data_IF_744367671719
#
_entry.id   IF_744367671719
#
_cell.length_a   1.000
_cell.length_b   1.000
_cell.length_c   1.000
_cell.angle_alpha   90.00
_cell.angle_beta   90.00
_cell.angle_gamma   90.00
#
_symmetry.space_group_name_H-M   'P 1'
#
loop_
_entity.id
_entity.type
_entity.pdbx_description
1 polymer ?
#
# COMPACT_ATOMS: atom_id res chain seq x y z
N UNK A 1 -1.44 -49.86 7.29
CA UNK A 1 -0.70 -49.74 7.25
C UNK A 1 0.38 -49.70 7.76
N UNK A 2 1.54 -49.26 7.57
CA UNK A 2 2.70 -49.28 8.59
C UNK A 2 3.13 -47.74 9.10
N UNK A 3 3.92 -48.10 10.70
CA UNK A 3 4.26 -46.68 10.64
C UNK A 3 5.25 -46.28 10.33
N UNK A 4 5.45 -45.02 9.57
CA UNK A 4 6.34 -44.12 8.78
C UNK A 4 7.53 -44.34 9.38
N UNK A 5 8.05 -44.65 10.96
CA UNK A 5 9.10 -45.10 11.38
C UNK A 5 9.62 -46.67 11.66
N UNK A 6 8.53 -47.21 11.30
CA UNK A 6 8.78 -48.27 11.92
C UNK A 6 8.00 -48.96 10.81
N UNK A 7 8.34 -50.19 9.77
CA UNK A 7 7.54 -50.67 8.81
C UNK A 7 7.05 -52.37 9.74
N UNK A 8 6.80 -52.92 10.11
CA UNK A 8 6.92 -53.26 11.72
C UNK A 8 5.67 -53.17 12.48
N UNK A 9 5.10 -51.69 12.35
CA UNK A 9 4.27 -51.76 13.08
C UNK A 9 2.77 -51.21 12.50
N UNK A 10 1.39 -51.18 13.56
CA UNK A 10 0.59 -50.93 13.29
C UNK A 10 0.27 -49.41 13.34
N UNK A 11 -0.31 -48.88 12.52
CA UNK A 11 -0.81 -47.81 12.96
C UNK A 11 -2.05 -47.87 14.02
N UNK A 12 -1.59 -46.34 14.48
CA UNK A 12 -3.07 -45.93 15.45
C UNK A 12 -3.46 -44.68 15.32
N UNK A 13 -2.58 -43.44 14.84
CA UNK A 13 -3.07 -42.30 14.59
C UNK A 13 -2.32 -41.47 13.95
N UNK A 14 -2.96 -40.58 12.89
CA UNK A 14 -2.57 -39.39 12.01
C UNK A 14 -1.75 -38.44 12.80
N UNK A 15 -0.67 -38.39 12.51
CA UNK A 15 0.01 -36.83 13.36
C UNK A 15 -0.82 -35.51 12.92
N UNK A 16 -1.30 -34.67 13.84
CA UNK A 16 -1.85 -33.11 13.01
C UNK A 16 -0.76 -32.56 12.39
N UNK A 17 0.37 -32.46 12.74
CA UNK A 17 1.35 -31.84 12.11
C UNK A 17 2.15 -31.54 10.84
N UNK A 18 2.27 -32.94 10.37
CA UNK A 18 3.13 -33.79 9.44
C UNK A 18 1.95 -34.70 8.69
N UNK A 19 0.99 -34.85 9.32
CA UNK A 19 0.11 -35.65 8.60
C UNK A 19 0.30 -37.14 8.06
N UNK A 20 1.48 -37.65 8.96
CA UNK A 20 2.21 -38.91 8.47
C UNK A 20 0.71 -39.83 9.97
N UNK A 21 1.10 -41.39 9.51
CA UNK A 21 0.94 -42.06 9.85
C UNK A 21 1.26 -42.92 11.40
N UNK A 22 1.29 -42.67 12.36
CA UNK A 22 2.02 -42.96 13.43
C UNK A 22 1.33 -43.90 14.64
N UNK A 23 2.37 -44.85 15.04
CA UNK A 23 2.32 -46.01 15.90
C UNK A 23 2.09 -45.33 17.45
N UNK A 24 1.45 -46.45 18.31
CA UNK A 24 1.21 -46.21 19.53
C UNK A 24 3.01 -45.32 20.68
N UNK A 25 3.61 -46.06 20.37
CA UNK A 25 5.06 -45.87 20.55
C UNK A 25 5.51 -44.41 20.74
N UNK A 26 5.16 -44.09 19.31
CA UNK A 26 5.26 -42.51 18.50
C UNK A 26 4.89 -41.17 18.56
N UNK A 27 3.47 -41.68 18.92
CA UNK A 27 2.21 -40.84 18.84
C UNK A 27 2.44 -40.37 20.49
N UNK A 28 2.57 -38.53 20.43
CA UNK A 28 2.57 -38.10 21.93
C UNK A 28 0.96 -37.67 21.55
N UNK A 29 0.47 -37.69 23.15
CA UNK A 29 -0.82 -36.66 22.73
C UNK A 29 -0.43 -35.36 23.65
N UNK A 30 -1.25 -34.57 22.71
CA UNK A 30 -1.42 -33.26 23.13
C UNK A 30 -2.33 -32.22 23.68
N UNK A 31 -3.10 -32.77 24.46
CA UNK A 31 -4.82 -32.11 24.50
C UNK A 31 -5.39 -33.17 23.82
N UNK A 32 -6.24 -32.92 22.61
CA UNK A 32 -7.22 -33.39 22.04
C UNK A 32 -6.57 -34.25 21.04
N UNK A 33 -5.06 -33.79 20.69
CA UNK A 33 -4.77 -34.25 19.25
C UNK A 33 -2.79 -34.91 19.11
N UNK A 34 -2.96 -35.84 18.22
CA UNK A 34 -2.21 -36.68 18.52
C UNK A 34 -0.84 -36.29 17.45
N UNK A 35 0.16 -36.17 18.09
CA UNK A 35 1.43 -35.70 17.08
C UNK A 35 3.03 -36.53 17.46
N UNK A 36 3.75 -37.25 16.54
CA UNK A 36 4.38 -37.26 16.42
C UNK A 36 5.82 -37.03 17.45
N UNK A 37 6.53 -37.45 17.98
CA UNK A 37 7.80 -37.28 18.59
C UNK A 37 9.33 -36.19 17.78
N UNK A 38 9.00 -36.36 16.21
CA UNK A 38 9.99 -35.45 15.78
C UNK A 38 9.12 -34.24 15.93
N UNK A 39 7.90 -33.85 15.49
CA UNK A 39 7.01 -32.47 15.32
C UNK A 39 7.03 -32.04 16.34
N UNK A 40 6.86 -32.88 17.32
CA UNK A 40 7.12 -31.85 18.77
C UNK A 40 8.49 -31.73 19.46
N UNK A 41 9.51 -32.29 19.29
CA UNK A 41 10.65 -31.77 19.31
C UNK A 41 11.22 -30.83 18.36
N UNK A 42 10.94 -30.15 17.58
CA UNK A 42 11.08 -29.68 16.54
C UNK A 42 10.33 -28.10 16.85
N UNK A 43 9.17 -28.20 17.21
CA UNK A 43 8.11 -27.13 17.97
C UNK A 43 9.38 -26.83 19.31
N UNK A 44 9.64 -27.57 20.41
CA UNK A 44 9.97 -27.31 21.57
C UNK A 44 11.21 -26.70 21.43
N UNK A 45 12.04 -27.44 20.28
CA UNK A 45 13.64 -26.71 20.12
C UNK A 45 13.47 -25.18 19.72
N UNK A 46 12.04 -24.59 18.73
CA UNK A 46 12.23 -23.51 18.45
C UNK A 46 11.53 -22.35 19.48
N UNK A 47 11.17 -22.99 20.62
CA UNK A 47 11.04 -22.07 22.01
C UNK A 47 12.22 -21.84 22.86
N UNK A 48 13.14 -22.63 22.51
CA UNK A 48 14.25 -22.24 23.93
C UNK A 48 15.25 -21.96 22.51
N UNK A 49 15.10 -21.20 21.28
CA UNK A 49 15.87 -20.59 20.36
C UNK A 49 15.71 -18.73 20.32
N UNK A 50 14.19 -18.53 21.43
CA UNK A 50 14.03 -17.23 21.30
C UNK A 50 13.85 -16.49 20.63
N UNK A 51 13.60 -16.97 19.10
CA UNK A 51 13.05 -16.08 17.78
C UNK A 51 11.83 -16.95 17.89
N UNK A 52 10.71 -16.07 18.45
CA UNK A 52 9.47 -15.88 18.62
C UNK A 52 8.38 -17.05 18.21
N UNK A 53 7.81 -17.26 19.77
CA UNK A 53 6.23 -17.41 19.39
C UNK A 53 5.57 -16.55 20.72
N UNK A 54 5.06 -15.47 20.37
CA UNK A 54 4.05 -14.81 21.26
C UNK A 54 2.70 -15.32 21.58
N UNK A 55 2.68 -16.78 22.40
CA UNK A 55 1.38 -16.68 22.97
C UNK A 55 0.86 -15.62 23.95
N UNK A 56 0.22 -15.15 23.53
CA UNK A 56 -1.03 -13.75 23.56
C UNK A 56 -1.05 -13.53 25.55
N UNK A 57 0.53 -13.73 25.71
CA UNK A 57 0.49 -12.97 27.10
C UNK A 57 0.44 -11.26 27.39
N UNK A 58 -0.35 -10.57 27.87
CA UNK A 58 -0.52 -9.03 27.61
C UNK A 58 0.74 -8.67 28.21
N UNK A 59 1.84 -8.21 27.51
CA UNK A 59 3.07 -7.78 27.79
C UNK A 59 2.92 -6.69 29.28
N UNK A 60 4.02 -6.69 30.29
CA UNK A 60 3.83 -5.82 31.01
C UNK A 60 4.12 -4.46 30.64
N UNK A 61 4.23 -3.64 31.54
CA UNK A 61 4.72 -2.28 31.37
C UNK A 61 5.85 -1.93 31.48
N UNK A 62 6.84 -3.31 31.86
CA UNK A 62 8.28 -2.52 31.93
C UNK A 62 8.82 -3.18 30.42
N UNK A 63 7.96 -4.79 30.15
CA UNK A 63 8.34 -5.50 28.62
C UNK A 63 7.83 -4.39 27.13
N UNK A 64 6.70 -3.40 27.80
CA UNK A 64 6.06 -2.69 26.28
C UNK A 64 7.55 -1.85 26.42
N UNK A 65 8.24 -1.06 27.69
CA UNK A 65 9.03 -0.34 27.76
C UNK A 65 10.33 -0.61 26.63
N UNK A 66 11.10 -1.94 27.07
CA UNK A 66 11.92 -2.67 26.60
C UNK A 66 11.85 -2.81 24.82
N UNK A 67 10.73 -2.79 24.56
CA UNK A 67 9.96 -2.86 22.94
C UNK A 67 10.15 -1.80 22.22
N UNK A 68 9.93 -1.01 22.77
CA UNK A 68 10.15 0.56 22.43
C UNK A 68 11.27 1.17 22.78
N UNK A 69 12.26 0.94 23.44
CA UNK A 69 13.80 1.15 23.36
C UNK A 69 14.30 0.26 22.49
N UNK A 70 14.00 -0.84 21.96
CA UNK A 70 14.76 -2.03 20.79
C UNK A 70 14.44 -1.57 20.03
N UNK A 71 13.27 -1.02 19.47
CA UNK A 71 12.79 -0.37 18.30
C UNK A 71 13.28 0.98 18.13
N UNK A 72 13.88 2.14 19.03
CA UNK A 72 13.89 3.29 18.68
C UNK A 72 15.69 3.24 18.37
N UNK A 73 16.81 2.24 19.05
CA UNK A 73 17.94 2.02 18.91
C UNK A 73 17.93 1.36 18.01
N UNK A 74 16.83 0.32 17.08
CA UNK A 74 16.92 -0.24 16.01
C UNK A 74 16.63 0.71 14.40
N UNK A 75 15.63 1.41 15.00
CA UNK A 75 15.53 2.58 13.72
C UNK A 75 16.96 3.15 13.51
N UNK A 76 17.30 3.62 14.94
CA UNK A 76 18.71 4.94 14.84
C UNK A 76 20.28 3.84 14.16
N UNK A 77 19.91 2.65 14.28
CA UNK A 77 21.36 1.93 13.38
C UNK A 77 20.62 1.98 12.20
N UNK A 78 19.26 2.09 11.65
CA UNK A 78 19.04 1.46 10.31
C UNK A 78 19.12 2.88 9.43
N UNK A 79 19.06 4.35 10.22
CA UNK A 79 19.24 5.68 9.62
C UNK A 79 20.24 5.68 9.68
N UNK A 80 21.72 5.66 10.36
CA UNK A 80 23.12 5.76 10.49
C UNK A 80 23.52 4.89 9.09
N UNK A 81 22.82 3.37 8.94
CA UNK A 81 23.06 2.95 7.81
C UNK A 81 22.57 3.25 6.30
N UNK A 82 22.27 4.38 6.61
CA UNK A 82 20.84 5.13 4.99
C UNK A 82 22.39 5.61 4.20
N UNK A 83 23.40 6.09 4.99
CA UNK A 83 24.23 6.92 4.38
C UNK A 83 24.41 8.24 3.57
N UNK A 84 24.56 9.33 3.55
CA UNK A 84 24.46 10.49 3.42
C UNK A 84 24.05 10.71 1.85
N UNK A 85 22.66 11.66 1.92
CA UNK A 85 22.48 11.04 -0.10
C UNK A 85 22.66 12.84 -0.29
N UNK A 86 22.75 12.09 -1.47
CA UNK A 86 23.63 13.52 -2.06
C UNK A 86 22.46 14.90 -3.17
N UNK A 87 23.02 15.87 -2.93
CA UNK A 87 22.07 17.15 -3.25
C UNK A 87 21.88 17.00 -4.83
N UNK A 88 22.97 16.62 -5.58
CA UNK A 88 22.61 16.44 -7.38
C UNK A 88 22.17 15.10 -7.61
N UNK A 89 22.47 14.34 -6.99
CA UNK A 89 21.63 13.00 -7.21
C UNK A 89 20.02 13.33 -6.88
N UNK A 90 19.70 13.93 -5.77
CA UNK A 90 18.33 14.24 -5.54
C UNK A 90 17.37 15.05 -6.39
N UNK A 91 18.41 15.99 -6.76
CA UNK A 91 17.81 17.13 -8.17
C UNK A 91 17.58 16.80 -9.17
N UNK A 92 18.47 15.44 -9.99
CA UNK A 92 18.39 15.38 -10.83
C UNK A 92 17.46 13.92 -11.46
N UNK A 93 17.09 13.29 -9.99
CA UNK A 93 15.78 12.37 -10.13
C UNK A 93 14.33 13.14 -9.67
N UNK A 94 14.61 14.35 -9.25
CA UNK A 94 13.18 14.65 -8.78
C UNK A 94 12.79 15.61 -9.56
N UNK A 95 13.66 16.00 -11.24
CA UNK A 95 13.22 16.81 -12.37
C UNK A 95 12.22 16.13 -12.86
N UNK A 96 11.98 14.74 -12.54
CA UNK A 96 10.70 14.02 -12.67
C UNK A 96 9.94 14.04 -11.70
N UNK A 97 8.93 14.38 -11.40
CA UNK A 97 8.17 14.25 -10.11
C UNK A 97 7.60 13.19 -9.60
N UNK A 98 7.75 13.23 -8.41
CA UNK A 98 7.57 11.44 -7.59
C UNK A 98 8.87 11.03 -8.02
N UNK A 99 10.01 10.85 -8.62
CA UNK A 99 10.90 9.70 -8.80
C UNK A 99 12.27 10.36 -8.18
N UNK A 100 12.36 11.97 -7.25
CA UNK A 100 13.00 12.04 -6.15
C UNK A 100 12.77 11.48 -4.73
N UNK A 101 11.40 11.17 -4.55
CA UNK A 101 10.94 10.66 -3.11
C UNK A 101 11.48 8.82 -3.56
N UNK A 102 11.47 8.31 -4.82
CA UNK A 102 11.93 7.25 -4.71
C UNK A 102 13.30 6.87 -4.81
N UNK A 103 14.05 7.64 -5.12
CA UNK A 103 15.52 7.50 -4.91
C UNK A 103 15.78 7.69 -3.19
N UNK A 104 15.22 8.61 -2.57
CA UNK A 104 14.73 8.63 -1.65
C UNK A 104 14.41 7.30 -0.83
N UNK A 105 13.82 6.23 -0.85
CA UNK A 105 12.82 5.26 -0.09
C UNK A 105 11.82 5.14 0.14
N UNK A 106 11.04 6.70 -0.35
CA UNK A 106 9.68 6.40 -0.03
C UNK A 106 9.13 6.17 -1.23
N UNK A 107 8.43 5.26 -1.61
CA UNK A 107 8.50 4.58 -3.38
C UNK A 107 6.60 4.69 -3.20
N UNK A 108 5.96 4.79 -2.10
CA UNK A 108 4.78 4.54 -2.26
C UNK A 108 4.23 6.25 -1.99
N UNK A 109 5.06 6.93 -1.80
CA UNK A 109 4.85 8.20 -2.05
C UNK A 109 4.91 8.78 -3.18
N UNK A 110 6.20 8.41 -3.75
CA UNK A 110 6.79 8.91 -5.21
C UNK A 110 5.93 8.38 -6.17
N UNK A 111 5.55 7.20 -6.52
CA UNK A 111 4.21 7.27 -7.38
C UNK A 111 2.99 7.43 -7.27
N UNK A 112 2.41 7.93 -5.73
CA UNK A 112 0.81 9.14 -5.70
C UNK A 112 1.71 9.89 -6.48
N UNK A 113 2.69 10.77 -6.61
CA UNK A 113 2.70 12.29 -6.92
C UNK A 113 3.14 11.96 -8.32
N UNK A 114 3.77 10.57 -8.71
CA UNK A 114 3.58 10.49 -10.27
C UNK A 114 2.21 10.46 -11.30
N UNK A 115 1.61 9.52 -10.38
CA UNK A 115 0.21 9.29 -10.96
C UNK A 115 -0.80 10.70 -10.80
N UNK A 116 -0.76 11.31 -9.66
CA UNK A 116 -0.82 12.68 -10.33
C UNK A 116 -0.58 13.29 -11.33
N UNK A 117 0.78 13.58 -11.19
CA UNK A 117 1.19 14.26 -12.21
C UNK A 117 0.37 14.13 -13.49
N UNK A 118 1.08 12.51 -13.92
CA UNK A 118 0.61 12.62 -15.01
C UNK A 118 -1.14 12.58 -15.65
N UNK A 119 -1.82 12.43 -14.50
CA UNK A 119 -3.32 12.79 -14.28
C UNK A 119 -3.31 14.01 -14.60
N UNK A 120 -2.97 15.23 -14.28
CA UNK A 120 -2.89 16.27 -14.60
C UNK A 120 -2.54 16.70 -15.92
N UNK A 121 -1.60 16.27 -16.42
CA UNK A 121 -1.69 16.60 -17.74
C UNK A 121 -2.19 15.60 -19.18
N UNK A 122 -2.76 14.37 -18.90
CA UNK A 122 -3.98 13.78 -19.24
C UNK A 122 -5.76 14.99 -19.28
N UNK A 123 -5.38 15.11 -18.09
CA UNK A 123 -6.54 16.11 -17.62
C UNK A 123 -6.75 17.58 -18.66
N UNK A 124 -5.47 17.85 -18.75
CA UNK A 124 -5.20 19.08 -19.48
C UNK A 124 -5.63 18.94 -20.83
N UNK A 125 -5.18 17.58 -21.69
CA UNK A 125 -5.12 17.47 -22.66
C UNK A 125 -6.79 16.97 -22.90
N UNK A 126 -7.64 16.62 -22.23
CA UNK A 126 -8.89 16.40 -22.43
C UNK A 126 -10.14 17.33 -22.26
N UNK A 127 -9.29 18.32 -21.69
CA UNK A 127 -10.63 19.53 -20.70
C UNK A 127 -10.48 20.53 -22.05
N UNK A 128 -11.72 20.43 -22.72
CA UNK A 128 -11.54 21.80 -24.26
C UNK A 128 -11.53 23.36 -23.85
N UNK A 129 -11.83 23.69 -22.33
CA UNK A 129 -12.65 24.70 -22.33
C UNK A 129 -11.13 25.47 -22.01
N UNK A 130 -11.15 26.55 -22.61
CA UNK A 130 -9.75 27.79 -22.49
C UNK A 130 -9.43 28.01 -20.84
N UNK A 131 -10.71 28.48 -20.39
CA UNK A 131 -10.18 28.77 -18.37
C UNK A 131 -10.12 27.61 -17.91
N UNK A 132 -10.70 26.44 -18.00
CA UNK A 132 -9.69 25.02 -17.00
C UNK A 132 -8.35 24.91 -17.99
N UNK A 133 -8.13 24.88 -19.00
CA UNK A 133 -7.11 24.60 -19.85
C UNK A 133 -6.17 25.54 -19.14
N UNK A 134 -5.99 26.73 -19.05
CA UNK A 134 -5.61 27.67 -18.34
C UNK A 134 -4.94 27.48 -17.17
N UNK A 135 -5.87 26.88 -15.66
CA UNK A 135 -5.92 26.92 -14.78
C UNK A 135 -5.52 25.41 -14.30
N UNK A 136 -5.32 24.73 -15.16
CA UNK A 136 -4.96 23.46 -15.49
C UNK A 136 -3.33 23.41 -15.25
N UNK A 137 -2.99 23.85 -16.34
CA UNK A 137 -1.55 24.09 -17.23
C UNK A 137 -0.78 25.26 -16.54
N UNK A 138 -1.31 25.84 -15.29
CA UNK A 138 -0.44 26.75 -14.25
C UNK A 138 -0.54 25.57 -13.23
N UNK A 139 -1.71 24.58 -13.06
CA UNK A 139 -1.23 23.91 -11.73
C UNK A 139 -0.15 22.84 -12.12
N UNK A 140 0.63 22.75 -13.43
CA UNK A 140 1.51 21.98 -13.41
C UNK A 140 2.98 22.38 -13.16
N UNK A 141 3.62 23.58 -13.42
CA UNK A 141 5.18 24.00 -12.55
C UNK A 141 4.41 24.06 -11.51
N UNK A 142 3.59 24.54 -10.49
CA UNK A 142 3.24 24.26 -9.44
C UNK A 142 3.29 23.57 -8.61
N UNK A 143 2.64 21.92 -9.19
CA UNK A 143 2.96 20.92 -8.59
C UNK A 143 4.54 20.69 -8.94
N UNK A 144 5.57 20.44 -10.21
CA UNK A 144 6.01 20.42 -10.22
C UNK A 144 7.24 20.93 -8.85
N UNK A 145 7.47 22.43 -9.02
CA UNK A 145 8.15 22.88 -7.59
C UNK A 145 7.84 22.07 -6.72
N UNK A 146 6.42 22.02 -6.42
CA UNK A 146 6.07 21.55 -5.06
C UNK A 146 7.05 20.22 -4.61
N UNK A 147 6.33 19.19 -5.42
CA UNK A 147 7.12 17.80 -5.74
C UNK A 147 8.81 18.19 -5.45
N UNK A 148 9.24 18.65 -6.05
CA UNK A 148 11.06 18.89 -6.68
C UNK A 148 11.10 19.48 -4.91
N UNK A 149 10.74 20.50 -4.07
CA UNK A 149 10.75 21.07 -2.82
C UNK A 149 10.75 20.33 -1.70
N UNK A 150 9.93 19.64 -2.07
CA UNK A 150 9.30 18.26 -1.32
C UNK A 150 9.93 17.10 -0.82
N UNK A 151 10.78 16.67 -2.11
CA UNK A 151 12.14 15.79 -1.92
C UNK A 151 13.29 16.38 -0.99
N UNK A 152 13.75 17.41 -1.49
CA UNK A 152 14.58 17.96 -0.91
C UNK A 152 14.62 17.81 0.49
N UNK A 153 13.25 18.67 1.07
CA UNK A 153 13.17 18.23 2.52
C UNK A 153 13.28 17.18 3.12
N UNK A 154 12.65 15.35 2.63
CA UNK A 154 12.88 14.44 2.90
C UNK A 154 14.29 14.11 2.89
N UNK A 155 15.01 14.61 1.70
CA UNK A 155 16.64 14.57 1.49
C UNK A 155 17.41 15.26 2.83
N UNK A 156 16.86 16.11 3.66
CA UNK A 156 17.24 16.71 4.62
C UNK A 156 17.35 16.05 5.73
N UNK A 157 16.00 15.58 6.15
CA UNK A 157 15.30 14.54 7.35
C UNK A 157 16.41 13.50 7.46
N UNK A 158 16.44 12.72 6.01
CA UNK A 158 17.64 11.34 6.60
C UNK A 158 18.87 11.81 6.86
N UNK A 159 19.10 12.92 5.68
CA UNK A 159 20.32 13.55 5.93
C UNK A 159 21.07 13.48 7.75
N UNK A 160 19.85 14.12 8.38
CA UNK A 160 19.62 14.68 9.74
C UNK A 160 19.44 13.56 10.61
N UNK A 161 19.15 12.19 10.32
CA UNK A 161 19.40 10.78 11.00
C UNK A 161 18.04 11.14 11.31
N UNK A 162 16.68 11.74 11.04
CA UNK A 162 15.44 11.12 11.12
C UNK A 162 14.83 10.24 10.85
N UNK A 163 13.87 9.66 11.45
CA UNK A 163 13.53 8.44 10.74
C UNK A 163 12.36 8.63 9.70
N UNK A 164 12.31 8.81 8.80
CA UNK A 164 11.29 8.76 7.84
C UNK A 164 10.37 7.87 7.40
N UNK A 165 9.19 7.69 7.52
CA UNK A 165 8.52 6.70 7.26
C UNK A 165 7.75 6.72 5.89
N UNK A 166 7.76 6.07 4.88
CA UNK A 166 7.02 5.99 3.71
C UNK A 166 5.59 5.73 3.56
N UNK A 167 5.03 7.29 3.98
CA UNK A 167 3.32 7.28 3.90
C UNK A 167 2.97 7.57 2.61
N UNK A 168 1.64 7.26 2.22
CA UNK A 168 1.38 7.86 1.01
C UNK A 168 0.08 9.28 1.59
N UNK A 169 0.82 9.90 0.39
CA UNK A 169 0.14 11.52 0.34
C UNK A 169 -1.53 11.63 1.59
N UNK A 170 -1.82 10.44 0.41
CA UNK A 170 -3.31 10.04 0.64
C UNK A 170 -3.51 8.79 1.46
N UNK A 171 -3.69 8.64 2.62
CA UNK A 171 -4.23 7.23 3.23
C UNK A 171 -5.08 6.70 2.43
N UNK A 172 -6.05 7.17 1.94
CA UNK A 172 -7.05 5.80 1.52
C UNK A 172 -6.92 5.82 -0.40
N UNK A 173 -5.97 6.22 -0.87
CA UNK A 173 -5.65 5.90 -2.00
C UNK A 173 -5.49 5.03 -2.57
N UNK A 174 -5.59 3.73 -2.28
CA UNK A 174 -5.37 2.23 -2.74
C UNK A 174 -7.43 1.85 -3.18
N UNK A 175 -8.06 2.38 -2.12
CA UNK A 175 -9.25 2.31 -2.56
C UNK A 175 -9.43 3.22 -3.77
N UNK A 176 -8.95 4.43 -4.25
CA UNK A 176 -9.53 5.43 -5.05
C UNK A 176 -8.55 4.30 -6.38
N UNK A 177 -7.64 4.23 -6.15
CA UNK A 177 -6.75 3.45 -7.25
C UNK A 177 -7.12 1.94 -8.17
N UNK A 178 -8.14 1.26 -7.53
CA UNK A 178 -8.46 -0.03 -7.83
C UNK A 178 -8.36 -0.42 -9.43
N UNK A 179 -7.94 -1.39 -9.46
CA UNK A 179 -7.37 -1.95 -11.14
C UNK A 179 -8.72 -2.02 -12.12
N UNK A 180 -10.05 -2.25 -11.06
CA UNK A 180 -11.29 -1.74 -11.90
C UNK A 180 -11.12 -0.41 -12.22
N UNK A 181 -11.17 -0.01 -11.39
CA UNK A 181 -11.22 1.83 -11.60
C UNK A 181 -10.19 2.33 -13.00
N UNK A 182 -8.82 1.72 -12.73
CA UNK A 182 -7.94 2.15 -13.77
C UNK A 182 -8.54 1.58 -15.56
N UNK A 183 -9.52 0.43 -15.00
CA UNK A 183 -10.18 -0.10 -16.70
C UNK A 183 -11.05 0.48 -17.25
N UNK A 184 -11.91 1.14 -15.98
CA UNK A 184 -13.32 1.54 -16.88
C UNK A 184 -12.57 2.94 -17.26
N UNK A 185 -11.59 3.85 -16.75
CA UNK A 185 -11.03 5.06 -16.99
C UNK A 185 -10.63 4.62 -18.55
N UNK A 186 -9.84 4.03 -19.11
CA UNK A 186 -9.26 3.54 -19.96
C UNK A 186 -9.87 3.42 -21.22
N UNK A 187 -11.26 2.71 -20.69
CA UNK A 187 -12.73 2.06 -21.41
C UNK A 187 -13.23 3.54 -22.08
N UNK A 188 -12.97 4.51 -20.86
CA UNK A 188 -13.96 6.39 -21.10
C UNK A 188 -13.31 6.83 -22.04
N UNK A 189 -11.74 6.83 -21.87
CA UNK A 189 -10.74 7.58 -22.58
C UNK A 189 -10.79 6.83 -24.27
N UNK A 190 -11.02 5.64 -24.27
CA UNK A 190 -10.77 5.26 -25.97
C UNK A 190 -11.84 5.23 -26.36
N UNK A 191 -13.46 5.11 -25.59
CA UNK A 191 -14.84 5.79 -26.36
C UNK A 191 -14.65 7.46 -27.03
N UNK A 192 -13.79 7.81 -25.58
CA UNK A 192 -13.59 9.49 -26.75
C UNK A 192 -13.14 9.69 -27.75
N UNK A 193 -11.95 8.89 -27.22
CA UNK A 193 -10.65 9.10 -28.47
C UNK A 193 -11.44 8.50 -29.77
N UNK A 194 -12.23 7.10 -30.01
CA UNK A 194 -12.98 6.84 -30.66
C UNK A 194 -13.76 7.93 -31.21
N UNK A 195 -14.89 8.34 -30.43
CA UNK A 195 -15.77 9.46 -30.97
C UNK A 195 -15.19 10.38 -31.67
N UNK A 196 -14.03 10.51 -31.34
CA UNK A 196 -12.96 12.12 -31.82
C UNK A 196 -12.83 11.56 -33.44
N UNK A 197 -12.58 10.52 -33.75
CA UNK A 197 -11.89 10.08 -34.46
C UNK A 197 -13.08 9.80 -35.84
N UNK A 198 -14.26 9.32 -35.53
CA UNK A 198 -15.50 9.29 -35.94
C UNK A 198 -16.14 10.62 -36.53
N UNK A 199 -15.81 12.02 -35.86
CA UNK A 199 -16.03 13.38 -35.84
C UNK A 199 -15.42 13.96 -37.17
N UNK A 200 -13.87 13.28 -37.01
CA UNK A 200 -13.01 13.94 -37.65
C UNK A 200 -13.32 13.03 -38.90
N UNK A 201 -12.96 11.70 -38.92
CA UNK A 201 -13.39 10.92 -40.22
C UNK A 201 -15.17 11.09 -41.48
N UNK A 202 -16.30 11.90 -40.08
CA UNK A 202 -17.16 12.23 -40.54
C UNK A 202 -16.79 13.80 -41.57
N UNK A 203 -15.94 14.04 -41.88
CA UNK A 203 -15.47 15.49 -42.48
C UNK A 203 -16.36 16.62 -42.53
N UNK A 204 -16.94 16.67 -41.01
CA UNK A 204 -17.71 17.88 -40.66
C UNK A 204 -16.70 19.28 -40.63
N UNK A 205 -17.42 19.81 -41.99
CA UNK A 205 -16.32 20.80 -42.27
C UNK A 205 -15.88 22.17 -41.41
N UNK A 206 -17.42 22.37 -40.22
CA UNK A 206 -17.10 23.57 -39.66
C UNK A 206 -16.70 23.01 -38.46
N UNK A 207 -15.68 24.03 -38.54
CA UNK A 207 -14.58 24.06 -37.30
C UNK A 207 -15.23 24.05 -36.06
N UNK A 208 -16.00 25.39 -35.57
CA UNK A 208 -16.68 25.29 -34.59
C UNK A 208 -18.03 24.27 -34.33
N UNK A 209 -18.54 23.47 -35.58
CA UNK A 209 -19.12 22.49 -34.90
C UNK A 209 -18.20 21.36 -34.34
N UNK A 210 -17.32 20.69 -34.97
CA UNK A 210 -16.13 20.25 -34.73
C UNK A 210 -15.81 20.14 -32.91
N UNK A 211 -15.38 21.03 -32.70
CA UNK A 211 -14.61 21.39 -31.23
C UNK A 211 -16.24 21.86 -30.55
N UNK A 212 -17.45 22.57 -30.26
CA UNK A 212 -18.47 22.03 -30.10
C UNK A 212 -19.40 20.58 -29.12
N UNK A 213 -19.13 19.60 -30.55
CA UNK A 213 -18.87 17.95 -30.41
C UNK A 213 -17.90 17.47 -29.08
N UNK A 214 -16.75 17.77 -29.72
CA UNK A 214 -15.69 17.27 -28.80
C UNK A 214 -16.08 17.76 -27.31
N UNK A 215 -16.16 18.99 -27.04
CA UNK A 215 -16.45 19.76 -25.72
C UNK A 215 -18.06 19.01 -25.35
N UNK A 216 -19.18 18.73 -26.02
CA UNK A 216 -20.31 17.69 -25.45
C UNK A 216 -20.27 16.84 -25.35
N UNK A 217 -19.44 15.48 -26.24
CA UNK A 217 -18.54 14.31 -26.12
C UNK A 217 -18.28 14.00 -24.45
N UNK A 218 -16.93 14.75 -24.34
CA UNK A 218 -16.28 15.50 -23.25
C UNK A 218 -17.09 15.64 -21.96
N UNK A 219 -18.11 16.26 -22.10
CA UNK A 219 -18.61 16.67 -20.45
C UNK A 219 -19.83 15.84 -20.56
N UNK A 220 -20.60 15.16 -21.45
CA UNK A 220 -21.68 13.74 -20.98
C UNK A 220 -20.89 12.81 -20.61
N UNK A 221 -19.25 12.28 -20.77
CA UNK A 221 -18.95 11.30 -20.46
C UNK A 221 -17.95 11.56 -19.02
N UNK A 222 -17.84 12.91 -18.70
CA UNK A 222 -17.33 13.08 -17.03
C UNK A 222 -18.92 13.10 -16.37
N UNK A 223 -20.02 13.63 -16.64
CA UNK A 223 -21.09 13.54 -15.98
C UNK A 223 -21.48 12.46 -15.95
N UNK A 224 -21.62 11.38 -17.07
CA UNK A 224 -21.58 9.74 -16.78
C UNK A 224 -20.48 9.03 -15.62
N UNK A 225 -19.63 9.22 -15.73
CA UNK A 225 -18.59 8.89 -14.65
C UNK A 225 -18.75 9.06 -13.49
N UNK A 226 -18.90 10.37 -13.29
CA UNK A 226 -19.18 10.75 -12.09
C UNK A 226 -19.88 11.00 -11.11
N UNK A 227 -21.35 10.94 -11.99
CA UNK A 227 -22.31 10.01 -11.63
C UNK A 227 -22.29 7.99 -11.39
N UNK A 228 -21.95 7.83 -11.83
CA UNK A 228 -21.13 6.59 -11.50
C UNK A 228 -20.67 5.95 -10.23
N UNK A 229 -19.26 6.86 -10.06
CA UNK A 229 -18.42 6.96 -9.22
C UNK A 229 -19.17 7.15 -7.49
N UNK A 230 -20.60 8.17 -7.78
CA UNK A 230 -21.42 8.65 -6.46
C UNK A 230 -22.09 7.50 -6.14
N UNK A 231 -22.27 6.71 -7.16
CA UNK A 231 -23.20 5.53 -7.23
C UNK A 231 -22.80 4.07 -6.92
N UNK A 232 -21.55 4.05 -6.74
CA UNK A 232 -20.75 3.07 -6.94
C UNK A 232 -20.51 2.59 -5.46
N UNK A 233 -21.52 0.83 -4.85
CA UNK A 233 -21.77 0.38 -3.62
C UNK A 233 -20.53 0.56 -2.79
N UNK A 234 -20.87 0.65 -1.22
CA UNK A 234 -19.61 1.34 -0.44
C UNK A 234 -18.85 0.35 -0.58
N UNK A 235 -17.39 0.49 -0.84
CA UNK A 235 -16.18 -0.47 -0.56
C UNK A 235 -16.54 -1.34 0.95
N UNK A 236 -16.48 -2.81 1.24
CA UNK A 236 -17.03 -3.49 2.47
C UNK A 236 -15.24 -3.02 3.24
N UNK A 237 -15.42 -2.10 3.73
CA UNK A 237 -14.06 -1.91 4.86
C UNK A 237 -14.45 -2.55 6.11
N UNK A 238 -13.51 -3.56 6.51
CA UNK A 238 -13.57 -3.84 7.98
C UNK A 238 -13.75 -2.12 8.37
N UNK A 239 -13.84 -2.28 9.56
CA UNK A 239 -14.59 -0.85 10.60
C UNK A 239 -12.73 -0.62 10.62
N UNK A 240 -12.52 0.78 11.26
CA UNK A 240 -11.45 1.06 11.65
C UNK A 240 -11.47 0.47 12.86
N UNK A 241 -10.58 -0.45 13.61
CA UNK A 241 -10.15 -1.18 14.74
C UNK A 241 -10.32 0.04 15.92
N UNK A 242 -11.15 0.01 16.72
CA UNK A 242 -11.28 1.48 17.75
C UNK A 242 -10.13 1.21 18.73
N UNK A 243 -8.93 2.13 18.34
CA UNK A 243 -8.26 2.02 19.82
C UNK A 243 -8.86 2.10 21.07
N UNK A 244 -8.33 0.67 21.73
CA UNK A 244 -8.84 0.77 22.99
C UNK A 244 -8.32 1.42 23.80
N UNK A 245 -9.11 2.51 24.42
CA UNK A 245 -8.95 3.62 25.40
C UNK A 245 -8.40 2.37 26.57
N UNK A 246 -7.62 2.53 26.78
CA UNK A 246 -6.87 1.40 28.40
C UNK A 246 -7.25 2.53 29.15
N UNK A 247 -8.61 2.79 29.89
CA UNK A 247 -9.23 3.25 30.73
C UNK A 247 -8.32 3.42 32.18
N UNK A 248 -7.68 4.00 32.93
CA UNK A 248 -6.91 4.01 33.52
C UNK A 248 -7.63 4.26 34.71
N UNK A 249 -8.18 2.76 35.24
CA UNK A 249 -8.92 2.61 36.42
C UNK A 249 -8.20 3.04 37.56
N UNK A 250 -7.77 4.55 38.35
CA UNK A 250 -7.71 4.62 39.36
C UNK A 250 -8.07 4.56 40.43
N UNK A 251 -7.73 3.59 40.94
CA UNK A 251 -8.87 2.40 42.33
C UNK A 251 -7.74 3.96 43.55
N UNK A 252 -8.26 5.10 44.01
CA UNK A 252 -8.15 5.72 44.80
C UNK A 252 -9.23 5.54 45.80
N UNK A 253 -8.53 4.58 47.12
CA UNK A 253 -8.92 3.99 48.23
C UNK A 253 -9.72 5.33 49.10
N UNK A 254 -11.03 5.16 49.77
CA UNK A 254 -11.35 5.64 50.78
C UNK A 254 -11.55 4.33 51.95
#
# INVERSE_FOLDING_TARGET
>A
MNCYYHSDRDVERECRVCHELVCSECVVPVGDHAVCKTCISQTVTLDDTGLLADTGKPLTKAEKKKQRAVRAVKRKQEALASGHKSFWFTTLFSCLPGLGHYYLGLQVRGVQLMIIFFALIILNSIVPSNSLQFITGISLPIMWFYVQMDAHKFRDQINRGESVEDRPVYPRWRELLSIAMLGWVFAVLGVIALAYGVIDLAGVGNWQLREALKELVSAALFLGAGFWIVKGKPLPFPAPQTRVEESDNNGEHA
#
